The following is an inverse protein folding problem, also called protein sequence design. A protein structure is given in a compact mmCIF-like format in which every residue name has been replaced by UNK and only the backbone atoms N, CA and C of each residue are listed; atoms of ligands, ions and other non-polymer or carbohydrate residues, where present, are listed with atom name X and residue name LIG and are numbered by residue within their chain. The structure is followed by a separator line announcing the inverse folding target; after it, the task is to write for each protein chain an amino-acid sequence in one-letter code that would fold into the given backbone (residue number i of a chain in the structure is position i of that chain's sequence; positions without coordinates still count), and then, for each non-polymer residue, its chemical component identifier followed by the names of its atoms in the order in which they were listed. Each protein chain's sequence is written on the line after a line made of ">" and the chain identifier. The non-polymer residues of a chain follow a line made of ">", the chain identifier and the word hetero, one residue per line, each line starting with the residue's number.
data_IF_987408316139
#
_entry.id   IF_987408316139
#
_cell.length_a   1.000
_cell.length_b   1.000
_cell.length_c   1.000
_cell.angle_alpha   90.00
_cell.angle_beta   90.00
_cell.angle_gamma   90.00
#
_symmetry.space_group_name_H-M   'P 1'
#
loop_
_entity.id
_entity.type
_entity.pdbx_description
1 polymer ?
#
# COMPACT_ATOMS: atom_id res chain seq x y z
N UNK A 1 3.80 21.93 1.18
CA UNK A 1 3.08 20.45 0.30
C UNK A 1 2.97 19.66 1.15
N UNK A 2 2.01 18.62 1.12
CA UNK A 2 1.95 17.36 2.16
C UNK A 2 1.20 16.43 1.07
N UNK A 3 1.29 15.18 1.62
CA UNK A 3 0.72 13.98 0.97
C UNK A 3 -0.55 13.61 2.09
N UNK A 4 -1.58 14.16 1.56
CA UNK A 4 -2.69 14.27 2.52
C UNK A 4 -3.42 15.52 2.34
N UNK A 5 -4.84 15.34 2.26
CA UNK A 5 -5.93 16.17 2.31
C UNK A 5 -6.92 15.67 3.02
N UNK A 6 -7.21 16.72 4.03
CA UNK A 6 -8.95 16.69 4.87
C UNK A 6 -9.57 18.00 4.29
N UNK A 7 -10.48 17.81 3.86
CA UNK A 7 -11.54 18.74 2.98
C UNK A 7 -12.53 18.70 2.43
N UNK A 8 -13.52 19.44 2.52
CA UNK A 8 -14.61 19.69 1.00
C UNK A 8 -14.13 19.48 -0.61
N UNK A 9 -12.57 19.99 -0.55
CA UNK A 9 -12.57 20.72 -1.41
C UNK A 9 -11.24 19.56 -2.69
N UNK A 10 -11.23 17.84 -1.68
CA UNK A 10 -10.75 17.06 -2.47
C UNK A 10 -11.45 16.19 -3.33
N UNK A 11 -10.88 15.97 -4.29
CA UNK A 11 -11.98 16.00 -5.97
C UNK A 11 -11.86 14.50 -5.96
N UNK A 12 -13.47 13.94 -6.38
CA UNK A 12 -13.39 12.51 -6.05
C UNK A 12 -12.13 11.54 -6.82
N UNK A 13 -11.86 12.34 -8.13
CA UNK A 13 -10.67 12.02 -9.28
C UNK A 13 -9.50 11.38 -8.11
N UNK A 14 -8.61 12.33 -7.49
CA UNK A 14 -7.98 12.04 -6.65
C UNK A 14 -7.98 10.93 -5.55
N UNK A 15 -9.03 11.56 -4.83
CA UNK A 15 -9.34 10.46 -3.76
C UNK A 15 -9.31 8.81 -4.35
N UNK A 16 -10.23 8.88 -5.41
CA UNK A 16 -10.04 6.79 -5.71
C UNK A 16 -8.37 6.89 -6.26
N UNK A 17 -7.92 7.88 -6.80
CA UNK A 17 -6.39 7.42 -7.16
C UNK A 17 -5.65 6.94 -6.29
N UNK A 18 -5.93 7.58 -4.50
CA UNK A 18 -5.16 7.19 -3.86
C UNK A 18 -5.68 5.58 -3.11
N UNK A 19 -7.01 5.62 -3.28
CA UNK A 19 -7.22 4.72 -2.95
C UNK A 19 -6.99 3.38 -3.64
N UNK A 20 -7.13 3.52 -5.13
CA UNK A 20 -6.53 2.50 -5.94
C UNK A 20 -5.30 2.28 -5.50
N UNK A 21 -4.32 3.24 -5.16
CA UNK A 21 -3.19 3.11 -4.54
C UNK A 21 -2.83 2.46 -3.69
N UNK A 22 -3.60 2.16 -2.67
CA UNK A 22 -4.00 1.38 -1.23
C UNK A 22 -3.29 2.41 -0.21
N UNK A 23 -3.61 3.85 -0.57
CA UNK A 23 -3.82 4.77 0.57
C UNK A 23 -5.16 4.87 1.32
N UNK A 24 -5.14 5.05 2.83
CA UNK A 24 -6.20 5.40 3.57
C UNK A 24 -7.43 6.29 3.17
N UNK A 25 -8.18 6.50 2.73
CA UNK A 25 -9.19 7.10 2.27
C UNK A 25 -10.37 7.31 2.94
N UNK A 26 -11.09 8.41 2.78
CA UNK A 26 -12.35 8.48 3.59
C UNK A 26 -13.48 9.56 2.72
N UNK A 27 -14.50 9.68 3.21
CA UNK A 27 -15.25 11.08 2.80
C UNK A 27 -14.29 11.92 2.44
N UNK A 28 -14.21 12.88 1.38
CA UNK A 28 -13.08 13.87 0.67
C UNK A 28 -11.83 14.22 1.55
N UNK A 29 -11.38 12.90 1.85
CA UNK A 29 -9.93 12.77 2.54
C UNK A 29 -8.90 11.48 1.86
N UNK A 30 -7.55 11.93 2.06
CA UNK A 30 -7.01 11.01 2.31
C UNK A 30 -5.83 11.31 3.17
N UNK A 31 -5.01 10.06 3.07
CA UNK A 31 -3.95 10.48 4.51
C UNK A 31 -3.23 9.63 3.63
N UNK A 32 -1.75 10.47 4.91
CA UNK A 32 -0.13 9.48 3.80
C UNK A 32 -0.41 7.82 4.86
N UNK A 33 -1.48 7.41 4.58
CA UNK A 33 -1.37 5.94 5.04
C UNK A 33 -1.39 4.90 4.24
N UNK A 34 -0.73 3.79 4.39
CA UNK A 34 -0.51 3.23 2.82
C UNK A 34 0.69 2.97 2.27
N UNK A 35 1.45 4.00 2.16
CA UNK A 35 2.34 4.44 0.99
C UNK A 35 3.38 3.57 1.17
N UNK A 36 3.91 3.11 -0.02
CA UNK A 36 5.05 2.13 -0.87
C UNK A 36 5.83 3.05 -1.38
N UNK A 37 7.25 2.27 -1.53
CA UNK A 37 8.25 2.91 -2.27
C UNK A 37 7.82 3.67 -3.83
N UNK A 38 7.00 2.91 -4.41
CA UNK A 38 6.46 3.05 -6.04
C UNK A 38 5.72 4.49 -5.71
N UNK A 39 4.53 4.66 -4.43
CA UNK A 39 3.66 5.68 -4.70
C UNK A 39 5.04 6.64 -3.94
N UNK A 40 5.47 6.73 -3.26
CA UNK A 40 6.39 7.71 -2.60
C UNK A 40 7.41 8.63 -3.77
N UNK A 41 7.79 7.21 -4.38
CA UNK A 41 8.25 7.91 -5.94
C UNK A 41 7.48 8.84 -7.13
N UNK A 42 6.54 8.40 -7.18
CA UNK A 42 5.51 8.84 -7.91
C UNK A 42 4.59 10.22 -7.76
N UNK A 43 4.75 10.47 -6.59
CA UNK A 43 4.37 11.64 -5.96
C UNK A 43 5.37 12.28 -5.42
N UNK A 44 7.02 11.92 -5.75
CA UNK A 44 7.76 13.01 -5.71
C UNK A 44 7.79 13.29 -3.91
N UNK A 45 7.89 12.13 -3.02
CA UNK A 45 7.95 12.64 -1.58
C UNK A 45 9.33 12.33 -1.05
N UNK A 46 9.28 13.91 -0.83
CA UNK A 46 10.98 13.43 -1.16
C UNK A 46 11.35 13.57 0.66
N UNK A 47 10.92 14.13 1.61
CA UNK A 47 10.62 14.53 3.32
C UNK A 47 9.61 13.75 3.80
N UNK A 48 9.97 12.98 4.86
CA UNK A 48 8.71 12.51 6.27
C UNK A 48 9.00 13.41 7.41
N UNK A 49 8.03 13.75 7.78
CA UNK A 49 7.91 14.15 9.37
C UNK A 49 7.42 13.35 9.91
N UNK A 50 7.67 12.96 11.07
CA UNK A 50 7.01 11.78 11.56
C UNK A 50 7.17 12.27 12.73
N UNK A 51 6.09 11.94 13.34
CA UNK A 51 5.94 12.59 15.31
C UNK A 51 6.81 11.32 15.74
N UNK A 52 7.86 11.46 17.22
CA UNK A 52 8.35 10.11 17.94
C UNK A 52 8.20 9.32 18.36
N UNK A 53 6.48 9.93 18.77
CA UNK A 53 5.51 8.67 19.50
C UNK A 53 5.07 7.63 18.33
N UNK A 54 5.01 7.61 17.29
CA UNK A 54 4.80 6.60 16.28
C UNK A 54 5.88 6.42 16.01
N UNK A 55 4.94 4.75 15.58
CA UNK A 55 6.35 3.82 15.15
C UNK A 55 6.16 4.00 13.77
N UNK A 56 7.01 4.13 12.91
CA UNK A 56 7.35 4.43 11.97
C UNK A 56 8.36 3.22 10.99
N UNK A 57 7.75 2.62 10.00
CA UNK A 57 8.88 1.38 9.31
C UNK A 57 8.96 2.22 8.23
N UNK A 58 9.78 2.45 7.57
CA UNK A 58 10.35 3.19 6.40
C UNK A 58 11.86 2.85 5.97
N UNK A 59 12.31 3.02 4.71
CA UNK A 59 13.23 3.17 3.87
C UNK A 59 14.31 4.27 4.07
N UNK A 60 12.96 5.49 4.34
CA UNK A 60 13.60 6.73 4.27
C UNK A 60 14.98 6.61 5.16
N UNK A 61 15.80 7.69 4.76
CA UNK A 61 17.20 7.77 5.38
C UNK A 61 16.68 8.97 6.72
N UNK A 62 17.11 8.84 7.81
CA UNK A 62 16.78 9.79 9.19
C UNK A 62 18.00 10.83 8.74
N UNK A 63 17.70 12.01 9.26
CA UNK A 63 18.68 13.25 8.73
C UNK A 63 18.48 13.72 10.48
N UNK A 64 17.50 14.33 10.65
CA UNK A 64 17.74 14.72 12.23
C UNK A 64 16.15 15.05 12.86
N UNK A 65 16.08 15.13 14.34
CA UNK A 65 14.88 15.53 15.07
C UNK A 65 15.11 16.81 15.04
N UNK A 66 13.46 17.51 14.81
CA UNK A 66 13.02 19.41 14.89
C UNK A 66 12.43 18.89 15.86
N UNK A 67 12.55 19.37 17.08
CA UNK A 67 11.12 19.47 17.69
C UNK A 67 10.76 18.10 18.13
N UNK A 68 9.36 18.03 18.17
CA UNK A 68 8.92 16.49 18.63
C UNK A 68 8.62 15.36 17.29
N UNK A 69 9.24 16.39 16.32
CA UNK A 69 9.66 14.97 14.80
C UNK A 69 10.69 14.72 14.15
N UNK A 70 10.40 14.04 14.26
CA UNK A 70 11.63 12.92 13.31
C UNK A 70 11.49 13.37 11.98
N UNK A 71 12.56 13.45 11.11
CA UNK A 71 12.78 13.86 9.64
C UNK A 71 13.53 12.88 8.97
N UNK A 72 13.49 12.53 8.19
CA UNK A 72 13.64 11.69 6.91
C UNK A 72 13.74 11.98 5.57
N UNK A 73 14.69 11.88 4.64
CA UNK A 73 14.98 11.72 3.26
C UNK A 73 14.66 10.34 2.61
N UNK A 74 13.88 10.33 1.56
CA UNK A 74 13.90 9.53 0.53
C UNK A 74 15.34 9.46 -0.16
N UNK A 75 16.00 8.48 0.23
CA UNK A 75 17.06 8.03 -0.58
C UNK A 75 16.71 7.59 -2.17
N UNK A 76 15.33 7.89 -2.79
CA UNK A 76 15.51 7.34 -4.08
C UNK A 76 15.83 9.06 -5.20
N UNK A 77 16.67 8.23 -6.03
CA UNK A 77 17.30 9.04 -6.79
C UNK A 77 16.24 9.73 -8.50
N UNK A 78 16.16 10.53 -8.90
CA UNK A 78 15.62 10.45 -10.74
C UNK A 78 14.23 10.78 -10.24
N UNK A 79 13.94 11.04 -9.16
CA UNK A 79 11.94 11.80 -8.97
C UNK A 79 12.43 12.96 -9.61
N UNK A 80 10.99 13.45 -10.09
CA UNK A 80 10.89 14.24 -11.25
C UNK A 80 9.33 14.35 -10.82
N UNK A 81 8.86 15.71 -11.03
CA UNK A 81 7.53 16.68 -11.31
C UNK A 81 6.46 15.90 -11.94
N UNK A 82 7.35 15.44 -13.27
CA UNK A 82 6.66 14.22 -13.91
C UNK A 82 7.30 13.12 -15.29
N UNK A 83 6.50 12.69 -15.94
CA UNK A 83 7.67 11.81 -16.28
C UNK A 83 6.38 11.47 -17.83
N UNK A 84 6.87 11.27 -18.86
CA UNK A 84 6.80 10.19 -20.07
C UNK A 84 6.48 8.76 -19.67
N UNK A 85 5.34 8.59 -19.76
CA UNK A 85 4.85 7.19 -19.30
C UNK A 85 4.59 6.87 -21.20
N UNK A 86 4.68 5.69 -21.11
CA UNK A 86 4.03 4.36 -22.56
C UNK A 86 2.67 4.82 -22.50
N UNK A 87 1.99 4.72 -23.71
CA UNK A 87 0.57 4.61 -24.40
C UNK A 87 -0.06 4.14 -23.84
N UNK A 88 0.21 2.94 -23.56
CA UNK A 88 -0.24 1.37 -22.74
C UNK A 88 -0.68 2.04 -21.12
N UNK A 89 -0.28 3.06 -20.48
CA UNK A 89 -0.61 3.53 -19.72
C UNK A 89 -2.66 4.19 -19.57
N UNK A 90 -2.85 4.03 -20.77
CA UNK A 90 -4.17 4.41 -20.44
C UNK A 90 -5.25 3.19 -20.28
N UNK A 91 -4.51 1.57 -20.40
CA UNK A 91 -5.33 0.31 -20.10
C UNK A 91 -4.94 0.57 -18.51
N UNK A 92 -4.43 0.98 -17.77
CA UNK A 92 -3.97 0.77 -16.41
C UNK A 92 -5.50 0.32 -15.82
N UNK A 93 -4.67 -0.74 -14.73
CA UNK A 93 -6.32 -1.29 -13.95
C UNK A 93 -6.00 0.04 -12.68
N UNK A 94 -7.46 -0.10 -12.67
CA UNK A 94 -7.96 0.40 -11.25
C UNK A 94 -9.33 -0.46 -10.77
N UNK A 95 -8.94 -0.90 -9.48
CA UNK A 95 -9.29 -1.65 -8.48
C UNK A 95 -8.68 -1.30 -6.75
N UNK A 96 -9.57 -0.34 -5.88
CA UNK A 96 -8.90 -0.48 -4.76
C UNK A 96 -9.09 -1.45 -4.12
N UNK A 97 -9.86 -2.65 -4.33
CA UNK A 97 -9.74 -4.09 -3.40
C UNK A 97 -8.47 -4.69 -3.60
N UNK A 98 -7.35 -4.72 -4.77
CA UNK A 98 -6.00 -4.80 -5.30
C UNK A 98 -5.13 -3.96 -5.37
N UNK A 99 -4.68 -3.30 -4.39
CA UNK A 99 -4.13 -2.05 -4.68
C UNK A 99 -2.41 -2.45 -5.09
N UNK A 100 -2.14 -4.09 -4.39
CA UNK A 100 -0.62 -4.47 -5.32
C UNK A 100 -0.87 -4.65 -7.07
N UNK A 101 -1.65 -5.00 -7.16
CA UNK A 101 -2.41 -5.20 -8.67
C UNK A 101 -2.18 -3.87 -9.23
N UNK A 102 -2.70 -3.14 -8.88
CA UNK A 102 -2.55 -1.78 -9.17
C UNK A 102 -1.43 -1.34 -9.81
N UNK A 103 -0.40 -1.23 -8.55
CA UNK A 103 0.88 -0.80 -8.53
C UNK A 103 1.89 -1.66 -9.81
N UNK A 104 1.68 -2.78 -9.32
CA UNK A 104 1.86 -3.80 -10.64
C UNK A 104 2.07 -3.70 -11.75
N UNK A 105 0.84 -3.25 -12.49
CA UNK A 105 -0.18 -2.36 -13.80
C UNK A 105 0.54 -1.32 -13.96
N UNK A 106 0.60 -0.85 -13.16
CA UNK A 106 0.96 0.88 -12.82
C UNK A 106 2.49 0.36 -13.76
N UNK A 107 3.50 0.11 -12.99
CA UNK A 107 4.97 -0.51 -13.28
C UNK A 107 5.00 -0.67 -15.02
N UNK A 108 4.33 -2.13 -15.07
CA UNK A 108 4.23 -2.63 -16.41
C UNK A 108 3.34 -1.38 -17.52
N UNK A 109 2.72 -0.74 -17.14
CA UNK A 109 1.73 -0.38 -18.59
C UNK A 109 2.88 1.41 -18.66
N UNK A 110 3.69 1.70 -17.90
CA UNK A 110 4.42 2.80 -17.63
C UNK A 110 5.37 2.86 -17.95
N UNK A 111 6.16 2.06 -18.17
CA UNK A 111 7.42 1.57 -18.06
C UNK A 111 8.05 0.38 -18.59
N UNK A 112 7.10 -0.43 -18.35
CA UNK A 112 7.68 -2.13 -18.99
C UNK A 112 8.58 -2.67 -17.89
N UNK A 113 8.23 -2.54 -16.35
CA UNK A 113 8.20 -2.94 -15.43
C UNK A 113 7.53 -4.05 -14.59
N UNK A 114 7.90 -4.97 -14.73
CA UNK A 114 7.17 -5.76 -13.79
C UNK A 114 7.22 -6.59 -12.54
N UNK A 115 6.04 -7.15 -11.98
CA UNK A 115 6.14 -7.83 -10.80
C UNK A 115 7.08 -6.91 -9.45
N UNK A 116 6.44 -5.74 -9.42
CA UNK A 116 6.71 -4.86 -8.39
C UNK A 116 6.53 -5.39 -7.01
N UNK A 117 5.74 -6.33 -6.82
CA UNK A 117 5.08 -6.99 -5.80
C UNK A 117 4.70 -8.24 -6.25
N UNK A 118 5.49 -9.17 -5.29
CA UNK A 118 5.22 -11.12 -5.56
C UNK A 118 3.66 -11.50 -4.87
N UNK A 119 3.15 -12.28 -4.84
CA UNK A 119 1.56 -12.48 -4.49
C UNK A 119 2.31 -13.32 -3.71
N UNK A 120 2.00 -13.38 -1.75
CA UNK A 120 2.42 -14.41 -0.97
C UNK A 120 0.85 -15.46 -0.83
N UNK A 121 0.77 -16.54 -0.87
CA UNK A 121 -0.48 -17.42 -0.78
C UNK A 121 -0.94 -17.62 0.31
N UNK A 122 -2.15 -17.42 0.81
CA UNK A 122 -2.46 -17.02 2.43
C UNK A 122 -3.16 -18.54 2.61
N UNK A 123 -3.37 -19.15 3.56
CA UNK A 123 -3.95 -20.23 4.20
C UNK A 123 -5.63 -20.02 3.99
N UNK A 124 -6.85 -20.84 4.10
CA UNK A 124 -8.30 -20.54 4.41
C UNK A 124 -8.19 -20.47 6.08
N UNK A 125 -9.04 -19.05 6.20
CA UNK A 125 -8.98 -18.81 7.59
C UNK A 125 -9.61 -19.45 8.39
N UNK A 126 -9.06 -20.19 9.70
CA UNK A 126 -9.82 -20.71 10.83
C UNK A 126 -10.72 -19.16 11.21
N UNK A 127 -11.76 -20.36 11.75
CA UNK A 127 -13.04 -19.12 12.42
C UNK A 127 -13.28 -19.23 13.56
N UNK A 128 -13.78 -18.71 14.89
CA UNK A 128 -14.34 -18.70 16.13
C UNK A 128 -16.03 -18.13 15.91
N UNK A 129 -16.60 -18.72 16.37
CA UNK A 129 -18.29 -17.79 16.24
C UNK A 129 -18.55 -17.26 15.12
N UNK A 130 -17.95 -17.83 14.08
CA UNK A 130 -18.59 -17.85 12.62
C UNK A 130 -18.49 -18.48 11.56
N UNK A 131 -19.41 -18.80 10.60
CA UNK A 131 -18.34 -19.34 9.65
C UNK A 131 -18.67 -18.52 8.15
N UNK A 132 -17.66 -19.26 7.72
CA UNK A 132 -16.90 -18.72 6.46
C UNK A 132 -16.52 -19.08 5.24
N UNK A 133 -17.07 -18.63 4.04
CA UNK A 133 -17.08 -19.29 2.55
C UNK A 133 -15.91 -18.52 1.61
N UNK A 134 -15.26 -19.20 0.84
CA UNK A 134 -14.62 -18.17 -0.20
C UNK A 134 -15.22 -18.23 -1.39
N UNK A 135 -15.33 -16.79 -1.62
CA UNK A 135 -15.93 -16.20 -3.19
C UNK A 135 -14.82 -16.70 -4.78
N UNK A 136 -15.49 -16.57 -5.47
CA UNK A 136 -14.38 -16.97 -7.08
C UNK A 136 -13.49 -15.35 -6.84
N UNK A 137 -13.67 -14.10 -6.00
CA UNK A 137 -12.83 -13.00 -6.21
C UNK A 137 -11.92 -12.86 -5.14
N UNK A 138 -11.60 -14.43 -3.71
CA UNK A 138 -10.70 -14.35 -3.55
C UNK A 138 -11.20 -13.80 -1.83
N UNK A 139 -12.74 -13.22 -1.89
CA UNK A 139 -13.15 -12.62 -0.39
C UNK A 139 -13.51 -13.94 0.41
N UNK A 140 -13.78 -13.59 1.48
CA UNK A 140 -14.55 -14.90 2.68
C UNK A 140 -15.63 -14.05 3.04
N UNK A 141 -16.86 -14.47 2.70
CA UNK A 141 -17.82 -13.88 3.00
C UNK A 141 -18.32 -14.74 4.61
N UNK A 142 -18.49 -14.50 5.66
CA UNK A 142 -18.90 -15.16 6.53
C UNK A 142 -20.51 -14.52 7.17
N UNK A 143 -20.57 -15.65 7.97
CA UNK A 143 -22.28 -15.58 8.84
C UNK A 143 -22.05 -15.81 10.11
N UNK A 144 -22.25 -15.16 10.88
CA UNK A 144 -22.36 -14.96 12.74
C UNK A 144 -22.92 -16.10 12.89
N UNK A 145 -22.42 -16.77 14.11
CA UNK A 145 -23.13 -17.72 14.46
C UNK A 145 -23.63 -17.62 15.96
N UNK A 146 -24.09 -18.37 16.55
CA UNK A 146 -24.90 -18.20 18.64
C UNK A 146 -23.88 -17.41 19.42
N UNK A 147 -22.38 -17.52 19.29
CA UNK A 147 -21.58 -17.95 20.09
C UNK A 147 -20.35 -16.47 19.98
N UNK A 148 -20.31 -16.01 21.07
CA UNK A 148 -19.33 -14.55 21.27
C UNK A 148 -17.91 -15.14 21.61
N UNK A 149 -16.61 -14.44 21.60
CA UNK A 149 -16.32 -13.32 20.49
C UNK A 149 -16.40 -14.14 19.20
N UNK A 150 -16.67 -13.20 18.26
CA UNK A 150 -16.66 -14.00 17.13
C UNK A 150 -15.17 -12.95 16.21
N UNK A 151 -14.62 -14.02 15.71
CA UNK A 151 -13.34 -14.25 14.70
C UNK A 151 -12.75 -14.54 13.70
N UNK A 152 -11.76 -14.13 12.90
CA UNK A 152 -11.46 -14.81 11.75
C UNK A 152 -9.75 -14.68 11.88
N UNK A 153 -9.17 -15.85 11.38
CA UNK A 153 -7.88 -16.08 11.36
C UNK A 153 -6.84 -16.74 10.41
N UNK A 154 -6.47 -16.03 9.36
CA UNK A 154 -5.63 -16.09 8.38
C UNK A 154 -4.26 -16.31 8.38
N UNK A 155 -3.49 -17.50 8.32
CA UNK A 155 -2.14 -17.73 8.40
C UNK A 155 -1.40 -17.39 7.13
N UNK A 156 -0.55 -17.02 6.41
CA UNK A 156 0.47 -16.70 5.85
C UNK A 156 1.70 -17.62 5.88
N UNK A 157 1.33 -18.55 5.18
CA UNK A 157 3.41 -19.37 5.53
C UNK A 157 3.97 -18.39 4.78
N UNK A 158 5.42 -18.43 5.15
CA UNK A 158 6.58 -17.88 4.60
C UNK A 158 7.35 -18.76 4.22
N UNK A 159 7.25 -19.09 2.78
CA UNK A 159 7.99 -20.65 2.48
C UNK A 159 9.45 -20.09 1.65
N UNK A 160 9.33 -18.61 1.73
CA UNK A 160 10.73 -17.80 1.03
C UNK A 160 10.41 -16.68 1.75
N UNK A 161 12.14 -16.25 2.53
CA UNK A 161 12.14 -15.17 3.28
C UNK A 161 11.86 -13.65 2.12
N UNK A 162 10.70 -12.95 2.76
CA UNK A 162 9.68 -11.94 2.47
C UNK A 162 11.24 -10.82 2.83
N UNK A 163 11.34 -10.17 1.76
CA UNK A 163 12.03 -8.67 2.32
C UNK A 163 11.50 -7.78 2.37
N UNK A 164 10.28 -7.41 2.60
CA UNK A 164 9.74 -6.40 2.19
C UNK A 164 8.09 -6.82 2.27
N UNK A 165 7.71 -7.55 3.38
CA UNK A 165 6.24 -8.06 3.28
C UNK A 165 5.61 -6.66 3.66
N UNK A 166 4.34 -7.03 2.51
CA UNK A 166 3.27 -6.43 2.65
C UNK A 166 1.76 -6.40 2.69
N UNK A 167 1.00 -6.18 3.60
CA UNK A 167 -0.07 -6.81 3.62
C UNK A 167 -1.04 -5.81 3.16
N UNK A 168 -2.25 -6.27 2.28
CA UNK A 168 -3.85 -5.10 2.59
C UNK A 168 -4.72 -6.01 2.44
N UNK A 169 -5.76 -5.30 3.78
CA UNK A 169 -7.21 -6.01 3.74
C UNK A 169 -8.21 -5.27 3.42
N UNK A 170 -9.65 -5.65 3.08
CA UNK A 170 -10.82 -5.14 2.97
C UNK A 170 -11.43 -5.31 3.59
N UNK A 171 -12.70 -5.39 3.42
CA UNK A 171 -13.72 -5.76 4.73
C UNK A 171 -14.88 -5.60 5.36
N UNK A 172 -15.92 -5.74 5.35
CA UNK A 172 -16.91 -5.20 6.37
C UNK A 172 -17.25 -6.49 7.80
N UNK A 173 -17.61 -5.13 8.55
CA UNK A 173 -17.87 -5.64 10.06
C UNK A 173 -16.78 -5.84 11.09
N UNK A 174 -15.54 -5.93 10.50
CA UNK A 174 -14.43 -5.58 11.59
C UNK A 174 -14.17 -4.84 12.30
N UNK A 175 -13.97 -4.84 13.38
CA UNK A 175 -13.63 -3.90 14.63
C UNK A 175 -12.28 -3.52 14.38
N UNK A 176 -11.57 -4.87 14.56
CA UNK A 176 -9.67 -4.34 14.77
C UNK A 176 -9.25 -5.98 13.90
N UNK A 177 -8.24 -5.65 13.67
CA UNK A 177 -7.14 -6.59 13.27
C UNK A 177 -6.24 -6.55 13.65
N UNK A 178 -5.59 -7.79 14.01
CA UNK A 178 -3.98 -8.19 14.80
C UNK A 178 -3.33 -8.94 14.00
N UNK A 179 -1.95 -8.49 13.85
CA UNK A 179 -1.14 -8.79 12.65
C UNK A 179 -0.12 -9.66 13.37
N UNK A 180 0.37 -11.00 13.77
CA UNK A 180 1.61 -11.48 14.64
C UNK A 180 2.37 -12.44 13.56
N UNK A 181 3.60 -12.04 13.90
CA UNK A 181 4.79 -12.71 13.24
C UNK A 181 5.64 -13.83 13.99
N UNK A 182 5.69 -15.11 13.91
CA UNK A 182 6.35 -15.67 14.85
C UNK A 182 5.37 -16.11 15.96
N UNK A 183 4.12 -15.51 16.60
CA UNK A 183 3.54 -15.35 17.95
C UNK A 183 3.96 -13.53 18.03
N UNK A 184 4.48 -13.02 18.31
CA UNK A 184 4.83 -11.39 18.65
C UNK A 184 4.01 -10.66 17.98
N UNK A 185 3.14 -10.17 18.43
CA UNK A 185 2.35 -8.40 17.91
C UNK A 185 3.19 -7.77 16.88
N UNK A 186 3.24 -7.36 15.77
CA UNK A 186 3.61 -6.23 14.83
C UNK A 186 2.53 -5.26 14.89
N UNK A 187 1.27 -5.58 14.97
CA UNK A 187 0.29 -4.08 14.56
C UNK A 187 -1.14 -5.28 15.05
N UNK A 188 -1.78 -3.95 15.43
CA UNK A 188 -2.97 -4.19 16.08
C UNK A 188 -3.77 -2.65 15.71
N UNK A 189 -5.14 -2.97 15.95
CA UNK A 189 -5.99 -1.62 16.14
C UNK A 189 -6.93 -1.65 14.21
N UNK A 190 -7.50 -0.62 14.12
CA UNK A 190 -8.05 -0.10 12.91
C UNK A 190 -7.62 -0.08 11.56
N UNK A 191 -7.24 -1.21 10.75
CA UNK A 191 -6.20 -1.21 9.83
C UNK A 191 -6.57 -1.48 8.34
N UNK A 192 -8.07 -1.29 8.09
CA UNK A 192 -8.65 -1.36 6.93
C UNK A 192 -8.63 -0.37 5.86
N UNK A 193 -8.53 -0.90 4.75
CA UNK A 193 -8.30 0.02 3.68
C UNK A 193 -6.93 0.61 3.04
N UNK A 194 -5.90 0.01 3.72
CA UNK A 194 -4.92 1.08 3.08
C UNK A 194 -3.58 -0.01 3.29
N UNK A 195 -2.60 -0.18 2.23
CA UNK A 195 -1.34 -1.01 2.71
C UNK A 195 -1.02 -1.37 4.23
N UNK A 196 -0.12 -2.26 4.40
CA UNK A 196 0.87 -2.07 5.39
C UNK A 196 2.00 -2.67 5.40
N UNK A 197 3.28 -2.00 5.26
CA UNK A 197 4.31 -2.47 5.50
C UNK A 197 4.75 -3.22 7.08
N UNK A 198 4.62 -4.61 6.83
CA UNK A 198 5.12 -5.63 7.89
C UNK A 198 6.84 -5.44 8.09
N UNK A 199 7.34 -5.11 6.90
CA UNK A 199 9.14 -5.88 6.78
C UNK A 199 9.16 -6.82 6.76
N UNK A 200 10.86 -6.97 7.21
CA UNK A 200 12.03 -8.51 6.87
C UNK A 200 10.64 -9.43 7.44
N UNK A 201 10.23 -10.42 6.58
CA UNK A 201 10.12 -12.18 7.60
C UNK A 201 11.26 -13.11 7.35
N UNK A 202 11.67 -13.83 7.96
CA UNK A 202 12.65 -15.29 7.08
C UNK A 202 11.46 -16.20 6.95
N UNK A 203 11.89 -17.02 5.90
CA UNK A 203 11.68 -18.41 5.52
C UNK A 203 11.52 -19.11 6.48
N UNK A 204 10.46 -20.01 6.63
CA UNK A 204 9.73 -20.91 8.05
C UNK A 204 9.18 -20.09 8.73
N UNK A 205 9.09 -18.73 8.84
CA UNK A 205 8.07 -18.32 10.06
C UNK A 205 6.03 -18.10 9.31
N UNK A 206 5.79 -18.03 10.37
CA UNK A 206 4.15 -17.77 10.15
C UNK A 206 3.65 -16.13 10.78
N UNK A 207 2.78 -16.13 9.78
CA UNK A 207 2.60 -14.62 9.27
C UNK A 207 1.00 -14.95 10.05
N UNK A 208 0.45 -14.36 11.41
CA UNK A 208 -1.43 -14.09 11.28
C UNK A 208 -2.08 -13.18 11.43
N UNK A 209 -2.89 -13.29 10.63
CA UNK A 209 -3.79 -11.92 10.78
C UNK A 209 -5.05 -12.24 11.15
N UNK A 210 -5.41 -11.89 12.50
CA UNK A 210 -6.79 -11.96 12.93
C UNK A 210 -7.72 -11.15 13.22
N UNK A 211 -9.05 -11.10 12.73
CA UNK A 211 -10.38 -10.56 12.81
C UNK A 211 -10.99 -10.18 13.62
N UNK A 212 -10.93 -9.05 14.80
CA UNK A 212 -12.59 -9.36 15.75
C UNK A 212 -13.37 -8.78 14.75
N UNK A 213 -14.71 -9.37 14.82
CA UNK A 213 -15.92 -9.14 13.86
C UNK A 213 -16.70 -7.90 15.26
N UNK A 214 -17.54 -7.47 14.52
CA UNK A 214 -18.44 -6.18 15.14
C UNK A 214 -19.48 -7.12 15.29
N UNK A 215 -20.30 -7.78 14.72
CA UNK A 215 -21.65 -8.70 14.83
C UNK A 215 -23.11 -7.78 14.95
N UNK A 216 -22.47 -6.27 14.08
CA UNK A 216 -23.83 -5.53 14.09
C UNK A 216 -24.88 -5.95 12.82
N UNK A 217 -24.12 -6.84 12.36
CA UNK A 217 -25.21 -7.62 10.99
C UNK A 217 -25.29 -8.80 11.36
N UNK A 218 -25.92 -9.59 10.59
CA UNK A 218 -25.86 -10.88 10.60
C UNK A 218 -24.50 -12.17 9.55
N UNK A 219 -23.69 -10.80 8.90
CA UNK A 219 -22.68 -11.16 7.97
C UNK A 219 -22.04 -10.20 6.79
N UNK A 220 -20.90 -10.63 6.87
CA UNK A 220 -20.02 -9.77 6.25
C UNK A 220 -19.05 -10.24 5.29
N UNK A 221 -17.84 -9.62 4.72
CA UNK A 221 -16.71 -10.13 4.21
C UNK A 221 -14.95 -9.45 4.71
N UNK A 222 -14.72 -10.12 4.23
CA UNK A 222 -12.82 -9.97 4.81
C UNK A 222 -12.15 -10.60 3.65
N UNK A 223 -11.46 -9.71 2.61
CA UNK A 223 -10.41 -9.60 1.66
C UNK A 223 -8.93 -9.08 2.15
N UNK A 224 -8.26 -10.22 2.43
CA UNK A 224 -6.96 -10.17 2.72
C UNK A 224 -5.81 -10.68 1.47
N UNK A 225 -4.86 -9.63 1.70
CA UNK A 225 -4.00 -10.05 0.46
C UNK A 225 -2.56 -9.67 0.97
N UNK A 226 -1.28 -10.46 0.86
CA UNK A 226 -0.44 -10.42 0.67
C UNK A 226 0.66 -10.30 -0.14
N UNK A 227 1.99 -9.26 -0.13
CA UNK A 227 3.06 -9.42 -1.18
C UNK A 227 4.27 -9.10 -0.24
N UNK A 228 5.59 -9.72 -1.20
CA UNK A 228 6.43 -9.16 -0.80
C UNK A 228 6.94 -7.98 -2.01
N UNK A 229 7.84 -7.28 -1.58
CA UNK A 229 7.79 -5.98 -2.58
C UNK A 229 9.54 -5.97 -2.76
N UNK A 230 9.42 -5.76 -4.08
CA UNK A 230 11.23 -6.53 -4.72
C UNK A 230 11.65 -4.96 -4.85
N UNK A 231 12.65 -5.06 -4.19
CA UNK A 231 13.88 -4.04 -4.31
C UNK A 231 14.47 -3.53 -5.69
N UNK A 232 14.66 -4.80 -6.22
CA UNK A 232 15.86 -5.13 -7.29
C UNK A 232 14.68 -4.52 -8.88
N UNK A 233 13.78 -5.08 -8.52
CA UNK A 233 12.66 -4.73 -9.83
C UNK A 233 12.69 -2.84 -10.04
N UNK A 234 12.06 -2.54 -8.37
CA UNK A 234 12.16 -1.51 -7.83
C UNK A 234 12.92 -0.48 -8.34
N UNK A 235 14.98 -0.78 -8.18
CA UNK A 235 15.66 0.09 -8.86
C UNK A 235 15.72 -0.01 -10.63
N UNK A 236 15.06 -0.94 -11.33
CA UNK A 236 14.90 -0.93 -12.31
C UNK A 236 14.37 0.21 -13.00
N UNK A 237 12.43 -0.14 -12.29
CA UNK A 237 11.68 0.66 -11.78
C UNK A 237 11.98 2.42 -12.25
N UNK A 238 12.65 2.51 -11.40
CA UNK A 238 13.07 4.16 -10.68
C UNK A 238 14.22 4.58 -12.00
N UNK A 239 15.01 3.61 -12.71
CA UNK A 239 16.16 3.87 -13.41
C UNK A 239 15.45 4.37 -14.81
N UNK A 240 14.45 3.66 -15.67
CA UNK A 240 13.61 3.46 -16.37
C UNK A 240 12.77 4.71 -16.66
N UNK A 241 12.24 5.08 -15.63
CA UNK A 241 11.52 6.44 -15.05
C UNK A 241 12.32 7.50 -14.93
N UNK A 242 13.66 7.58 -14.60
CA UNK A 242 14.34 8.71 -14.57
C UNK A 242 14.85 9.23 -15.99
N UNK A 243 14.95 7.65 -16.77
CA UNK A 243 15.48 8.26 -18.63
C UNK A 243 14.27 9.15 -18.98
N UNK A 244 12.96 8.90 -18.22
CA UNK A 244 11.94 9.30 -18.86
C UNK A 244 11.60 10.71 -18.19
N UNK A 245 12.18 11.24 -17.44
CA UNK A 245 12.01 12.07 -16.56
C UNK A 245 11.28 13.79 -17.18
N UNK A 246 10.60 14.33 -16.59
CA UNK A 246 10.35 15.73 -17.17
C UNK A 246 11.67 16.55 -16.63
N UNK A 247 12.44 17.67 -17.20
CA UNK A 247 13.71 18.07 -16.71
C UNK A 247 13.18 19.67 -16.79
N UNK A 248 13.30 20.13 -15.58
CA UNK A 248 12.63 21.70 -15.40
C UNK A 248 13.24 22.38 -15.84
N UNK A 249 13.50 23.46 -16.94
CA UNK A 249 14.60 24.31 -17.70
C UNK A 249 14.40 25.86 -16.92
N UNK A 250 12.77 26.39 -17.01
CA UNK A 250 12.31 27.43 -16.49
C UNK A 250 10.87 27.02 -15.10
N UNK A 251 10.96 28.27 -14.43
CA UNK A 251 9.64 28.45 -13.69
C UNK A 251 9.18 29.29 -13.25
N UNK A 252 7.69 30.13 -13.14
CA UNK A 252 7.51 31.26 -12.51
C UNK A 252 6.30 30.65 -11.38
N UNK A 253 5.67 31.87 -10.74
CA UNK A 253 4.75 31.44 -10.07
C UNK A 253 4.01 30.64 -10.67
N UNK A 254 3.02 31.08 -11.74
CA UNK A 254 2.22 30.29 -12.60
C UNK A 254 2.13 29.52 -13.92
N UNK A 255 3.79 28.74 -14.08
CA UNK A 255 4.24 28.62 -15.61
C UNK A 255 5.44 27.56 -15.11
N UNK A 256 5.71 26.29 -15.58
CA UNK A 256 6.75 25.72 -15.61
C UNK A 256 6.85 24.75 -17.08
N UNK A 257 8.12 24.89 -17.41
CA UNK A 257 8.37 24.54 -18.99
C UNK A 257 9.72 23.56 -18.21
N UNK A 258 9.91 23.34 -19.30
CA UNK A 258 11.06 21.63 -19.65
C UNK A 258 10.70 21.10 -20.86
N UNK A 259 11.55 20.04 -20.31
CA UNK A 259 12.05 19.01 -21.76
C UNK A 259 11.55 17.69 -21.34
N UNK A 260 11.15 16.92 -21.82
CA UNK A 260 11.43 15.03 -22.08
C UNK A 260 12.30 14.96 -23.30
N UNK A 261 12.98 14.11 -22.91
CA UNK A 261 13.52 13.38 -23.94
C UNK A 261 12.31 12.09 -24.33
N UNK A 262 11.88 12.36 -25.70
CA UNK A 262 10.99 11.22 -26.50
C UNK A 262 11.87 10.55 -27.67
N UNK A 263 12.98 10.51 -28.01
CA UNK A 263 13.38 9.43 -28.53
C UNK A 263 13.34 7.82 -28.08
N UNK A 264 12.63 7.48 -28.81
CA UNK A 264 12.60 6.12 -29.23
C UNK A 264 11.30 5.10 -28.23
N UNK A 265 10.05 5.83 -28.44
CA UNK A 265 8.59 5.53 -28.45
C UNK A 265 7.61 5.58 -29.36
#
# INVERSE_FOLDING_TARGET
>A
NSVGLFGSTATDRMVNMMDNLGFYTGCNEYLYKGATPVTNFLLNVKYLYYHQEDSLTTDFKYLKTQGTFDIYENPAKGMSIGYLMNDSIKDWYYDSAYPFRVQNDLGEQAFDVFELFHDIEIDDPATNGCTASKTNDGEYYFEYGDSRPDNMTFTIPITETAENLYLFYDGTQVENAQIMVDGTNVKSGDLDGYMLPIGKVSAGSEVKVTFELKGETKDGYVRLSAADFDQEVFEEFKQTAAEQAFTVTDYSSNSLEGTVDASDN
#
